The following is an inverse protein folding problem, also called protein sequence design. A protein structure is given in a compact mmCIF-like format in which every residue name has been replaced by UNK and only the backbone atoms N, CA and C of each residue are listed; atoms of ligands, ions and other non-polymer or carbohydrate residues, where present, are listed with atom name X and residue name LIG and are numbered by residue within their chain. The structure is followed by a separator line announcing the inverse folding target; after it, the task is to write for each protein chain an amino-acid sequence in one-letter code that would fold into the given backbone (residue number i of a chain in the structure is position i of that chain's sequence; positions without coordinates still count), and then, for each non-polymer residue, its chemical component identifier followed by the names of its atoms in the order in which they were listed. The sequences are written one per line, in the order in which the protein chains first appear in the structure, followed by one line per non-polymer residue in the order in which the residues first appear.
data_IF_895959624856
#
_entry.id   IF_895959624856
#
_cell.length_a   1.000
_cell.length_b   1.000
_cell.length_c   1.000
_cell.angle_alpha   90.00
_cell.angle_beta   90.00
_cell.angle_gamma   90.00
#
_symmetry.space_group_name_H-M   'P 1'
#
loop_
_entity.id
_entity.type
_entity.pdbx_description
1 polymer ?
#
# COMPACT_ATOMS: atom_id res chain seq x y z
N UNK A 1 -27.42 -22.14 59.52
CA UNK A 1 -26.38 -22.18 58.83
C UNK A 1 -26.65 -21.70 57.42
N UNK A 2 -27.80 -22.14 56.27
CA UNK A 2 -28.04 -21.28 54.68
C UNK A 2 -28.30 -19.97 55.26
N UNK A 3 -28.20 -19.20 56.13
CA UNK A 3 -28.70 -17.86 56.34
C UNK A 3 -27.24 -17.09 56.60
N UNK A 4 -26.05 -17.53 57.20
CA UNK A 4 -25.17 -16.71 56.96
C UNK A 4 -24.01 -17.25 55.86
N UNK A 5 -24.30 -18.56 55.24
CA UNK A 5 -23.98 -18.54 53.31
C UNK A 5 -24.68 -17.47 52.53
N UNK A 6 -25.36 -16.88 52.59
CA UNK A 6 -26.77 -15.91 51.59
C UNK A 6 -26.06 -14.48 52.08
N UNK A 7 -25.88 -14.23 53.40
CA UNK A 7 -24.89 -13.22 53.46
C UNK A 7 -23.21 -13.15 53.09
N UNK A 8 -22.70 -14.29 53.34
CA UNK A 8 -21.67 -14.18 52.50
C UNK A 8 -20.91 -13.89 51.26
N UNK A 9 -22.48 -14.33 50.59
CA UNK A 9 -22.51 -14.73 49.11
C UNK A 9 -22.75 -13.13 48.21
N UNK A 10 -23.59 -12.39 49.06
CA UNK A 10 -24.08 -11.11 48.86
C UNK A 10 -22.92 -10.02 49.09
N UNK A 11 -22.22 -10.22 50.27
CA UNK A 11 -21.23 -9.31 50.80
C UNK A 11 -19.80 -10.05 49.79
N UNK A 12 -19.80 -11.06 48.67
CA UNK A 12 -18.61 -11.18 47.77
C UNK A 12 -18.68 -10.46 46.54
N UNK A 13 -20.22 -10.74 46.33
CA UNK A 13 -21.01 -10.12 45.03
C UNK A 13 -21.00 -8.47 45.22
N UNK A 14 -20.99 -8.13 46.11
CA UNK A 14 -21.02 -6.06 46.45
C UNK A 14 -19.28 -5.80 46.29
N UNK A 15 -18.54 -6.80 46.97
CA UNK A 15 -17.11 -6.10 46.64
C UNK A 15 -16.08 -6.40 45.45
N UNK A 16 -16.88 -7.44 45.09
CA UNK A 16 -16.52 -7.75 43.30
C UNK A 16 -17.00 -6.56 42.33
N UNK A 17 -18.21 -6.18 42.41
CA UNK A 17 -19.25 -5.15 41.92
C UNK A 17 -17.86 -3.51 42.12
N UNK A 18 -17.92 -3.19 43.13
CA UNK A 18 -16.98 -2.29 43.93
C UNK A 18 -15.78 -2.31 43.04
N UNK A 19 -14.57 -3.49 43.65
CA UNK A 19 -13.57 -3.72 43.00
C UNK A 19 -13.73 -3.47 41.32
N UNK A 20 -14.67 -3.93 40.45
CA UNK A 20 -14.60 -3.63 39.07
C UNK A 20 -14.85 -2.22 38.67
N UNK A 21 -15.86 -1.47 39.58
CA UNK A 21 -15.98 0.03 39.90
C UNK A 21 -14.83 1.39 39.83
N UNK A 22 -13.31 0.49 40.88
CA UNK A 22 -12.25 1.38 40.43
C UNK A 22 -11.68 1.61 39.55
N UNK A 23 -11.51 0.52 38.58
CA UNK A 23 -10.80 0.27 37.74
C UNK A 23 -11.60 1.26 36.27
N UNK A 24 -11.54 2.85 36.18
CA UNK A 24 -12.43 3.59 35.23
C UNK A 24 -11.82 2.80 34.14
N UNK A 25 -12.86 2.07 33.13
CA UNK A 25 -12.80 2.41 31.69
C UNK A 25 -13.30 1.12 31.37
N UNK A 26 -13.85 0.86 30.30
CA UNK A 26 -14.72 -0.32 29.27
C UNK A 26 -14.24 -1.59 29.64
N UNK A 27 -13.04 -2.10 29.86
CA UNK A 27 -12.19 -3.25 30.45
C UNK A 27 -12.54 -3.12 31.99
N UNK A 28 -12.37 -2.50 33.08
CA UNK A 28 -12.65 -2.99 34.36
C UNK A 28 -13.92 -3.54 34.29
N UNK A 29 -15.07 -2.87 33.91
CA UNK A 29 -16.77 -3.29 33.73
C UNK A 29 -16.71 -4.74 33.38
N UNK A 30 -15.49 -5.26 32.35
CA UNK A 30 -15.63 -6.73 32.01
C UNK A 30 -15.22 -7.30 33.10
N UNK A 31 -14.09 -7.15 33.58
CA UNK A 31 -13.56 -8.13 34.92
C UNK A 31 -13.97 -7.99 35.99
N UNK A 32 -15.20 -7.22 36.37
CA UNK A 32 -15.79 -7.48 37.44
C UNK A 32 -16.95 -7.77 37.45
N UNK A 33 -17.68 -7.35 35.81
CA UNK A 33 -19.04 -8.69 35.74
C UNK A 33 -18.43 -9.78 35.59
N UNK A 34 -17.11 -10.09 35.29
CA UNK A 34 -16.92 -12.12 34.65
C UNK A 34 -16.40 -12.95 36.08
N UNK A 35 -15.88 -11.98 36.92
CA UNK A 35 -15.71 -12.65 38.67
C UNK A 35 -16.62 -12.44 39.64
N UNK A 36 -17.56 -11.19 39.40
CA UNK A 36 -19.32 -11.43 40.36
C UNK A 36 -19.78 -12.41 39.66
N UNK A 37 -19.45 -13.02 38.44
CA UNK A 37 -20.41 -14.18 37.50
C UNK A 37 -20.04 -15.72 38.13
N UNK A 38 -18.86 -15.58 37.81
CA UNK A 38 -17.84 -17.01 38.23
C UNK A 38 -18.28 -16.97 39.76
N UNK A 39 -18.43 -16.25 40.47
CA UNK A 39 -18.59 -16.75 42.59
C UNK A 39 -20.16 -16.92 42.15
N UNK A 40 -21.46 -16.87 41.54
CA UNK A 40 -22.74 -16.71 41.38
C UNK A 40 -22.77 -18.65 40.40
N UNK A 41 -21.98 -18.69 39.77
CA UNK A 41 -21.90 -20.66 38.97
C UNK A 41 -21.70 -21.32 40.24
N UNK A 42 -20.24 -21.12 40.75
CA UNK A 42 -19.80 -21.80 42.01
C UNK A 42 -20.69 -21.84 43.14
N UNK A 43 -21.92 -21.17 43.07
CA UNK A 43 -22.44 -20.94 44.30
C UNK A 43 -23.96 -21.54 43.97
N UNK A 44 -24.43 -21.97 42.40
CA UNK A 44 -25.33 -22.96 42.28
C UNK A 44 -26.57 -21.99 42.53
N UNK A 45 -26.30 -20.87 42.34
CA UNK A 45 -27.77 -19.92 42.08
C UNK A 45 -28.39 -19.86 40.49
N UNK A 46 -27.58 -20.33 39.54
CA UNK A 46 -27.72 -19.76 37.99
C UNK A 46 -27.20 -20.92 37.38
N UNK A 47 -27.90 -22.16 36.73
CA UNK A 47 -27.76 -23.00 35.42
C UNK A 47 -28.22 -22.28 34.23
N UNK A 48 -27.42 -21.97 33.25
CA UNK A 48 -27.76 -21.29 32.47
C UNK A 48 -27.12 -22.05 31.23
N UNK A 49 -27.18 -22.16 29.67
CA UNK A 49 -27.47 -23.29 28.72
C UNK A 49 -25.73 -22.69 27.88
N UNK A 50 -24.96 -23.70 27.91
CA UNK A 50 -23.63 -23.34 27.16
C UNK A 50 -23.74 -22.62 26.17
N UNK A 51 -24.48 -21.59 25.28
CA UNK A 51 -24.60 -20.75 24.26
C UNK A 51 -23.67 -19.05 24.40
N UNK A 52 -23.61 -18.70 25.61
CA UNK A 52 -22.92 -17.53 25.50
C UNK A 52 -22.03 -17.39 25.97
N UNK A 53 -21.02 -18.23 25.51
CA UNK A 53 -19.81 -17.96 25.38
C UNK A 53 -19.50 -18.28 23.95
N UNK A 54 -20.52 -18.86 23.04
CA UNK A 54 -19.71 -19.23 21.38
C UNK A 54 -19.69 -18.13 20.75
N UNK A 55 -19.87 -17.13 21.34
CA UNK A 55 -20.61 -16.15 20.10
C UNK A 55 -18.80 -14.81 20.06
N UNK A 56 -18.34 -14.89 20.69
CA UNK A 56 -17.03 -14.50 20.88
C UNK A 56 -16.24 -14.68 20.37
N UNK A 57 -15.45 -15.48 19.03
CA UNK A 57 -14.23 -16.03 18.99
C UNK A 57 -13.72 -14.17 18.14
N UNK A 58 -13.07 -14.44 19.24
CA UNK A 58 -11.23 -13.37 18.71
C UNK A 58 -10.51 -13.95 17.75
N UNK A 59 -10.91 -14.33 16.62
CA UNK A 59 -10.90 -14.82 14.86
C UNK A 59 -9.05 -14.75 15.46
N UNK A 60 -8.51 -15.98 14.86
CA UNK A 60 -7.19 -16.36 14.94
C UNK A 60 -6.65 -14.93 14.61
N UNK A 61 -5.72 -13.81 15.37
CA UNK A 61 -5.01 -12.75 15.01
C UNK A 61 -3.93 -13.78 14.66
N UNK A 62 -3.39 -14.79 13.90
CA UNK A 62 -2.32 -15.33 12.99
C UNK A 62 -1.52 -13.71 13.31
N UNK A 63 -0.66 -13.88 14.16
CA UNK A 63 0.74 -13.15 14.09
C UNK A 63 1.34 -13.57 12.91
N UNK A 64 1.11 -12.16 11.71
CA UNK A 64 1.51 -12.26 10.28
C UNK A 64 2.85 -12.96 10.38
N UNK A 65 2.86 -13.88 9.78
CA UNK A 65 4.44 -14.90 9.53
C UNK A 65 5.43 -13.51 9.13
N UNK A 66 6.97 -13.94 9.84
CA UNK A 66 7.82 -13.17 9.15
C UNK A 66 7.83 -13.00 7.98
N UNK A 67 7.34 -12.17 7.14
CA UNK A 67 7.18 -12.33 5.77
C UNK A 67 8.44 -12.58 5.13
N UNK A 68 8.77 -13.15 4.44
CA UNK A 68 9.72 -14.02 3.56
C UNK A 68 10.01 -12.91 2.97
N UNK A 69 11.37 -12.98 2.28
CA UNK A 69 11.98 -11.52 1.93
C UNK A 69 11.00 -11.02 0.40
N UNK A 70 10.33 -11.87 -0.23
CA UNK A 70 8.97 -11.47 -1.19
C UNK A 70 8.00 -10.36 -0.76
N UNK A 71 7.91 -9.55 0.58
CA UNK A 71 7.33 -8.35 0.71
C UNK A 71 8.47 -6.80 1.23
N UNK A 72 9.61 -7.39 0.74
CA UNK A 72 10.33 -6.36 0.82
C UNK A 72 10.13 -5.17 -0.62
N UNK A 73 9.61 -4.32 0.21
CA UNK A 73 9.00 -2.49 -1.05
C UNK A 73 10.07 -2.14 -1.70
N UNK A 74 10.14 -1.23 -2.57
CA UNK A 74 10.72 -1.05 -3.93
C UNK A 74 10.87 -1.45 -5.05
N UNK A 75 11.25 -0.63 -5.98
CA UNK A 75 11.08 -1.00 -7.63
C UNK A 75 12.53 -0.82 -8.00
N UNK A 76 12.83 -2.31 -8.49
CA UNK A 76 14.43 -2.26 -8.62
C UNK A 76 14.14 -1.42 -10.43
N UNK A 77 13.17 -1.94 -11.39
CA UNK A 77 13.41 -0.71 -12.58
C UNK A 77 11.98 -0.18 -12.47
N UNK A 78 12.26 0.73 -13.96
CA UNK A 78 11.26 1.68 -13.52
C UNK A 78 11.15 2.01 -15.47
N UNK A 79 10.78 2.58 -15.85
CA UNK A 79 10.16 2.89 -17.51
C UNK A 79 9.56 4.41 -17.49
N UNK A 80 10.01 5.34 -18.38
CA UNK A 80 9.21 6.50 -17.99
C UNK A 80 8.67 6.61 -19.43
N UNK A 81 7.52 7.08 -19.36
CA UNK A 81 6.75 6.91 -20.64
C UNK A 81 5.55 8.24 -21.21
N UNK A 82 6.42 8.75 -22.45
CA UNK A 82 5.58 10.00 -22.81
C UNK A 82 3.80 9.33 -23.07
N UNK A 83 3.45 10.14 -22.64
CA UNK A 83 1.66 10.09 -23.44
C UNK A 83 1.74 10.21 -25.03
N UNK A 84 2.71 10.90 -25.33
CA UNK A 84 2.45 10.91 -26.62
C UNK A 84 2.98 9.76 -27.65
N UNK A 85 3.57 8.65 -27.12
CA UNK A 85 4.04 7.39 -28.16
C UNK A 85 2.87 6.69 -27.97
N UNK A 86 1.34 7.07 -27.73
CA UNK A 86 0.38 6.14 -27.42
C UNK A 86 -0.55 6.39 -28.69
N UNK A 87 -1.05 5.55 -29.42
CA UNK A 87 -2.41 5.69 -30.48
C UNK A 87 -3.30 6.23 -29.74
N UNK A 88 -4.12 5.94 -28.60
CA UNK A 88 -4.94 6.31 -28.12
C UNK A 88 -5.51 6.25 -26.15
N UNK A 89 -5.67 6.66 -25.78
CA UNK A 89 -6.01 6.92 -24.18
C UNK A 89 -5.52 5.66 -23.46
N UNK A 90 -4.75 5.53 -22.45
CA UNK A 90 -4.73 4.02 -21.58
C UNK A 90 -4.03 4.24 -20.20
N UNK A 91 -4.52 3.68 -19.42
CA UNK A 91 -5.59 3.03 -19.58
C UNK A 91 -6.96 3.21 -19.39
N UNK A 92 -7.81 3.16 -20.27
CA UNK A 92 -9.42 3.20 -19.83
C UNK A 92 -9.83 2.47 -18.99
N UNK A 93 -10.72 3.12 -18.41
CA UNK A 93 -12.03 2.15 -17.22
C UNK A 93 -11.99 1.52 -17.49
N UNK A 94 -12.86 0.83 -18.92
CA UNK A 94 -12.61 -0.58 -19.28
C UNK A 94 -11.60 -1.61 -19.56
N UNK A 95 -10.24 -0.91 -19.29
CA UNK A 95 -9.27 -1.46 -19.47
C UNK A 95 -8.80 -2.41 -17.43
N UNK A 96 -9.03 -1.55 -17.15
CA UNK A 96 -9.16 -2.18 -15.49
C UNK A 96 -10.12 -2.76 -14.73
N UNK A 97 -10.03 -4.03 -14.56
CA UNK A 97 -10.61 -5.09 -13.85
C UNK A 97 -9.82 -5.36 -12.21
N UNK A 98 -11.08 -5.00 -11.20
CA UNK A 98 -10.17 -5.26 -9.44
C UNK A 98 -9.23 -4.77 -9.46
N UNK A 99 -8.31 -3.47 -9.89
CA UNK A 99 -7.15 -2.61 -10.14
C UNK A 99 -6.04 -3.46 -10.71
N UNK A 100 -6.23 -4.45 -11.98
CA UNK A 100 -5.35 -5.34 -12.69
C UNK A 100 -5.71 -4.43 -14.31
N UNK A 101 -4.54 -4.37 -14.74
CA UNK A 101 -4.70 -3.86 -16.54
C UNK A 101 -5.22 -5.26 -17.11
N UNK A 102 -6.31 -5.39 -17.62
CA UNK A 102 -6.70 -5.95 -18.71
C UNK A 102 -6.33 -6.04 -20.34
N UNK A 103 -6.05 -4.62 -20.66
CA UNK A 103 -5.80 -4.21 -22.00
C UNK A 103 -4.17 -4.14 -22.06
N UNK A 104 -3.43 -4.35 -23.36
CA UNK A 104 -2.09 -3.81 -23.43
C UNK A 104 -2.82 -2.44 -24.46
N UNK A 105 -1.55 -1.44 -23.93
CA UNK A 105 -1.17 -0.64 -24.70
C UNK A 105 -1.37 -0.17 -26.09
N UNK A 106 -1.92 0.41 -26.93
CA UNK A 106 -1.42 0.73 -28.09
C UNK A 106 -0.96 1.98 -28.10
N UNK A 107 0.48 1.63 -29.08
CA UNK A 107 1.64 2.72 -29.44
C UNK A 107 1.05 3.23 -30.82
N UNK A 108 2.29 4.04 -30.54
CA UNK A 108 2.63 4.97 -32.53
C UNK A 108 3.17 3.72 -33.04
N UNK A 109 3.32 3.79 -34.40
CA UNK A 109 3.74 3.26 -35.15
C UNK A 109 5.66 3.35 -34.88
N UNK A 110 6.19 2.28 -34.97
CA UNK A 110 7.53 2.34 -34.20
C UNK A 110 8.21 2.81 -33.09
N UNK A 111 6.77 3.54 -32.04
CA UNK A 111 7.30 3.95 -30.73
C UNK A 111 7.56 2.61 -29.97
N UNK A 112 8.03 2.67 -28.60
CA UNK A 112 8.45 1.91 -27.97
C UNK A 112 8.90 2.52 -26.33
N UNK A 113 8.56 1.74 -25.51
CA UNK A 113 9.09 2.34 -24.03
C UNK A 113 10.37 2.38 -24.09
N UNK A 114 10.84 3.63 -23.30
CA UNK A 114 11.74 4.04 -22.81
C UNK A 114 11.98 3.25 -21.66
N UNK A 115 13.13 2.48 -21.72
CA UNK A 115 13.45 1.89 -20.30
C UNK A 115 14.64 2.77 -20.02
N UNK A 116 14.51 3.51 -18.95
CA UNK A 116 15.30 4.16 -18.02
C UNK A 116 15.47 2.63 -16.77
N UNK A 117 16.85 1.93 -17.38
CA UNK A 117 17.23 0.97 -16.40
C UNK A 117 17.92 1.60 -15.18
N UNK A 118 17.32 1.79 -14.29
CA UNK A 118 18.29 2.59 -13.14
C UNK A 118 17.81 0.87 -12.52
N UNK A 119 19.32 0.16 -11.71
CA UNK A 119 19.58 -0.01 -11.31
C UNK A 119 19.37 0.25 -9.38
N UNK A 120 18.16 0.34 -9.77
CA UNK A 120 17.24 1.66 -8.34
C UNK A 120 17.75 0.77 -6.57
N UNK A 121 19.14 1.35 -6.44
CA UNK A 121 19.60 1.39 -4.98
C UNK A 121 18.06 1.97 -4.07
N UNK A 122 17.25 2.97 -4.64
CA UNK A 122 16.21 3.88 -3.91
C UNK A 122 15.29 4.43 -4.93
N UNK A 123 14.17 3.45 -5.23
CA UNK A 123 12.67 4.02 -5.74
C UNK A 123 11.60 3.75 -5.26
N UNK A 124 10.99 4.74 -5.02
CA UNK A 124 9.42 4.71 -4.85
C UNK A 124 8.39 5.16 -5.28
N UNK A 125 6.80 4.29 -4.98
CA UNK A 125 6.11 4.32 -5.49
C UNK A 125 4.54 4.20 -4.29
N UNK A 126 3.60 5.51 -4.42
CA UNK A 126 3.03 5.42 -3.83
C UNK A 126 1.76 5.87 -4.53
N UNK A 127 0.37 5.38 -3.61
CA UNK A 127 -0.57 6.47 -3.62
C UNK A 127 -1.12 6.37 -2.01
N UNK A 128 -2.08 7.44 -2.14
CA UNK A 128 -2.98 7.76 -1.15
C UNK A 128 -4.13 7.98 -1.38
N UNK A 129 -5.08 7.59 -1.20
CA UNK A 129 -6.36 8.11 -1.09
C UNK A 129 -6.78 9.69 -0.45
N UNK A 130 -7.38 10.32 -1.00
CA UNK A 130 -7.57 11.53 -0.52
C UNK A 130 -9.23 11.98 -0.76
N UNK A 131 -9.83 12.41 0.30
CA UNK A 131 -11.16 13.26 0.36
C UNK A 131 -11.96 12.14 1.47
N UNK A 132 -12.99 12.12 1.25
CA UNK A 132 -14.00 11.50 2.07
C UNK A 132 -13.91 9.86 1.91
N UNK A 133 -14.36 9.22 2.87
CA UNK A 133 -14.37 7.44 2.57
C UNK A 133 -14.95 6.82 1.19
N UNK A 134 -15.53 7.98 0.79
CA UNK A 134 -16.36 7.40 -0.23
C UNK A 134 -15.89 8.02 -1.79
N UNK A 135 -15.02 8.84 -2.06
CA UNK A 135 -14.55 9.83 -2.76
C UNK A 135 -13.41 8.53 -3.29
N UNK A 136 -12.99 8.54 -4.52
CA UNK A 136 -12.71 7.89 -6.02
C UNK A 136 -11.62 8.63 -6.21
N UNK A 137 -10.60 9.68 -5.33
CA UNK A 137 -9.85 10.61 -5.48
C UNK A 137 -8.47 10.03 -4.73
N UNK A 138 -7.31 9.23 -5.67
CA UNK A 138 -6.53 8.86 -5.60
C UNK A 138 -5.24 9.88 -6.08
N UNK A 139 -4.01 10.42 -5.26
CA UNK A 139 -3.03 10.93 -5.27
C UNK A 139 -1.85 9.73 -5.73
N UNK A 140 -1.29 9.91 -6.53
CA UNK A 140 -0.15 8.81 -7.07
C UNK A 140 0.91 9.54 -7.01
N UNK A 141 2.24 9.21 -6.40
CA UNK A 141 3.53 9.83 -6.01
C UNK A 141 4.63 8.99 -5.81
N UNK A 142 5.57 9.43 -6.21
CA UNK A 142 6.83 8.21 -5.67
C UNK A 142 8.68 9.44 -6.23
N UNK A 143 9.60 8.69 -5.92
CA UNK A 143 10.50 9.31 -5.92
C UNK A 143 11.62 8.43 -6.58
N UNK A 144 12.89 8.60 -7.70
CA UNK A 144 13.68 7.56 -8.07
C UNK A 144 15.15 8.29 -7.80
N UNK A 145 16.37 7.79 -7.96
CA UNK A 145 17.88 8.23 -8.10
C UNK A 145 18.58 7.48 -9.27
N UNK A 146 19.43 7.86 -9.87
CA UNK A 146 20.09 7.13 -10.52
C UNK A 146 21.28 7.82 -10.36
N UNK A 147 22.42 7.30 -10.56
CA UNK A 147 23.75 7.41 -10.65
C UNK A 147 24.57 6.70 -12.47
N UNK A 148 25.20 7.42 -13.23
CA UNK A 148 26.40 7.28 -13.90
C UNK A 148 25.35 7.73 -15.36
N UNK A 149 23.90 8.81 -15.32
CA UNK A 149 23.72 9.50 -16.71
C UNK A 149 24.39 9.57 -17.55
N UNK A 150 23.69 9.11 -18.77
CA UNK A 150 24.55 9.66 -19.75
C UNK A 150 23.91 11.13 -20.51
N UNK A 151 24.92 12.30 -21.28
CA UNK A 151 24.16 13.11 -21.62
C UNK A 151 22.76 13.17 -22.55
N UNK A 152 22.85 11.69 -23.67
CA UNK A 152 21.55 11.31 -24.13
C UNK A 152 20.60 11.28 -23.11
N UNK A 153 19.98 10.65 -21.98
CA UNK A 153 19.58 10.43 -21.10
C UNK A 153 19.06 11.19 -20.60
N UNK A 154 19.90 12.57 -20.39
CA UNK A 154 19.56 13.96 -19.46
C UNK A 154 18.73 14.60 -20.74
N UNK A 155 18.72 14.35 -22.23
CA UNK A 155 18.23 15.02 -23.11
C UNK A 155 16.77 14.59 -22.99
N UNK A 156 16.61 12.77 -22.98
CA UNK A 156 15.58 12.38 -22.95
C UNK A 156 14.52 12.44 -22.08
N UNK A 157 15.19 13.23 -21.18
CA UNK A 157 14.70 13.69 -19.55
C UNK A 157 14.03 14.83 -19.82
N UNK A 158 14.62 16.27 -20.59
CA UNK A 158 13.96 16.70 -20.84
C UNK A 158 12.93 17.50 -21.66
N UNK A 159 12.18 16.05 -22.42
CA UNK A 159 11.37 15.63 -23.41
C UNK A 159 9.97 15.52 -22.42
N UNK A 160 10.23 14.76 -21.04
CA UNK A 160 8.98 14.57 -20.03
C UNK A 160 8.46 15.82 -19.30
N UNK A 161 8.94 17.29 -20.06
CA UNK A 161 7.96 18.38 -19.62
C UNK A 161 6.54 18.54 -19.85
N UNK A 162 5.87 17.46 -20.73
CA UNK A 162 4.22 17.57 -21.39
C UNK A 162 3.70 16.38 -19.81
N UNK A 163 4.85 15.79 -18.84
CA UNK A 163 4.17 14.60 -18.19
C UNK A 163 4.53 13.26 -18.65
N UNK A 164 4.37 12.66 -17.79
CA UNK A 164 4.50 11.32 -18.15
C UNK A 164 4.02 9.79 -17.52
N UNK A 165 3.99 8.74 -18.08
CA UNK A 165 3.17 7.27 -17.41
C UNK A 165 4.41 6.80 -16.94
N UNK A 166 4.21 6.14 -15.55
CA UNK A 166 5.44 5.35 -15.16
C UNK A 166 5.26 4.09 -14.77
N UNK A 167 6.04 2.94 -15.31
CA UNK A 167 5.82 1.61 -14.95
C UNK A 167 7.32 1.64 -14.12
N UNK A 168 6.99 0.71 -12.69
CA UNK A 168 7.41 0.41 -11.98
C UNK A 168 7.92 -0.96 -11.94
N UNK A 169 8.44 -1.96 -11.85
CA UNK A 169 9.04 -3.59 -11.50
C UNK A 169 9.40 -3.58 -10.00
N UNK A 170 8.26 -4.33 -9.02
CA UNK A 170 8.74 -4.63 -7.96
C UNK A 170 10.39 -6.07 -7.62
N UNK A 171 10.58 -5.69 -6.49
CA UNK A 171 11.51 -6.90 -6.24
C UNK A 171 11.66 -7.91 -6.78
N UNK A 172 9.83 -8.81 -6.79
CA UNK A 172 9.53 -9.88 -7.20
C UNK A 172 9.08 -9.87 -8.69
N UNK A 173 9.59 -8.96 -9.42
CA UNK A 173 9.38 -8.62 -11.12
C UNK A 173 8.09 -8.17 -11.56
N UNK A 174 7.03 -7.99 -10.18
CA UNK A 174 5.65 -7.60 -10.87
C UNK A 174 5.33 -5.70 -11.03
N UNK A 175 4.57 -6.08 -12.43
CA UNK A 175 5.01 -4.59 -12.84
C UNK A 175 3.37 -3.32 -12.05
N UNK A 176 4.17 -2.52 -12.22
CA UNK A 176 2.92 -1.21 -11.36
C UNK A 176 2.96 -0.09 -12.26
N UNK A 177 1.41 0.29 -12.71
CA UNK A 177 1.43 1.33 -13.75
C UNK A 177 1.01 2.60 -12.44
N UNK A 178 1.49 3.94 -12.84
CA UNK A 178 1.35 5.25 -12.27
C UNK A 178 1.21 6.06 -13.50
N UNK A 179 -0.11 7.18 -13.13
CA UNK A 179 -0.49 7.62 -13.94
C UNK A 179 -1.43 7.28 -15.69
N UNK A 180 -1.64 7.84 -15.92
CA UNK A 180 -2.81 7.66 -17.57
C UNK A 180 -2.50 8.73 -18.39
N UNK A 181 -2.89 8.74 -19.63
CA UNK A 181 -2.38 9.44 -20.69
C UNK A 181 -3.51 10.32 -21.04
N UNK A 182 -4.44 10.23 -19.82
CA UNK A 182 -5.31 11.92 -19.66
C UNK A 182 -4.81 12.26 -18.65
N UNK A 183 -4.66 11.86 -17.60
CA UNK A 183 -4.12 12.88 -16.79
C UNK A 183 -2.50 12.61 -16.52
N UNK A 184 -1.24 12.64 -17.08
CA UNK A 184 0.06 12.50 -17.21
C UNK A 184 0.51 12.78 -15.99
N UNK A 185 1.35 11.99 -15.22
CA UNK A 185 1.94 12.56 -13.87
C UNK A 185 3.15 13.65 -14.09
N UNK A 186 3.07 14.83 -13.22
CA UNK A 186 4.20 15.93 -13.27
C UNK A 186 5.32 15.01 -13.20
N UNK A 187 6.53 15.35 -13.97
CA UNK A 187 8.10 15.21 -13.24
C UNK A 187 8.80 15.82 -13.36
N UNK A 188 9.59 15.92 -12.01
CA UNK A 188 10.64 17.06 -11.60
C UNK A 188 11.63 16.78 -11.81
N UNK A 189 12.95 16.60 -12.37
CA UNK A 189 13.94 16.35 -11.94
C UNK A 189 15.37 17.43 -11.44
N UNK A 190 15.82 16.42 -10.55
CA UNK A 190 17.57 17.66 -10.45
C UNK A 190 18.98 16.77 -10.93
N UNK A 191 19.23 17.43 -11.85
CA UNK A 191 20.30 16.39 -12.26
C UNK A 191 21.84 17.01 -11.10
N UNK A 192 22.32 16.08 -10.81
CA UNK A 192 23.50 16.46 -9.56
C UNK A 192 25.11 15.92 -10.28
N UNK A 193 25.54 16.93 -10.37
CA UNK A 193 26.94 16.38 -11.20
C UNK A 193 28.29 15.79 -9.98
N UNK A 194 27.65 15.80 -8.64
CA UNK A 194 28.55 15.08 -7.35
C UNK A 194 29.16 16.69 -6.45
N UNK A 195 29.72 16.19 -5.51
CA UNK A 195 30.50 17.27 -4.43
C UNK A 195 32.08 17.31 -5.23
N UNK A 196 32.21 16.10 -5.65
CA UNK A 196 34.07 15.91 -5.74
C UNK A 196 34.57 15.31 -7.47
N UNK A 197 35.13 15.31 -8.16
CA UNK A 197 35.84 14.59 -9.59
C UNK A 197 35.27 13.50 -10.03
N UNK A 198 34.97 12.67 -8.54
CA UNK A 198 35.16 11.19 -8.70
C UNK A 198 33.46 11.04 -8.56
N UNK A 199 32.62 11.78 -8.23
CA UNK A 199 31.30 11.23 -8.13
C UNK A 199 30.71 11.16 -9.49
N UNK A 200 30.02 10.34 -9.87
CA UNK A 200 28.94 10.01 -10.85
C UNK A 200 27.92 11.25 -11.44
N UNK A 201 27.73 11.51 -12.41
CA UNK A 201 26.45 12.56 -12.46
C UNK A 201 25.29 11.48 -11.92
N UNK A 202 24.39 12.45 -11.10
CA UNK A 202 23.28 11.65 -10.83
C UNK A 202 21.85 11.98 -11.45
N UNK A 203 20.72 11.44 -11.27
CA UNK A 203 19.48 12.15 -11.74
C UNK A 203 18.71 12.29 -10.78
N UNK A 204 18.15 12.89 -9.90
CA UNK A 204 17.13 12.72 -8.99
C UNK A 204 15.79 13.14 -9.06
N UNK A 205 14.46 12.86 -8.67
CA UNK A 205 13.34 13.06 -9.75
C UNK A 205 12.37 12.44 -8.53
N UNK A 206 11.39 13.17 -8.87
CA UNK A 206 10.02 13.14 -8.30
C UNK A 206 8.97 13.09 -9.26
N UNK A 207 7.82 12.30 -9.08
CA UNK A 207 6.85 12.48 -9.91
C UNK A 207 5.55 12.52 -8.83
N UNK A 208 4.51 13.35 -8.93
CA UNK A 208 3.28 13.76 -8.39
C UNK A 208 2.15 13.97 -9.12
N UNK A 209 0.97 13.47 -9.40
CA UNK A 209 -0.57 14.10 -9.54
C UNK A 209 -1.82 13.89 -8.73
N UNK A 210 -2.72 14.35 -8.10
CA UNK A 210 -3.93 14.03 -7.64
C UNK A 210 -5.09 13.80 -8.47
N UNK A 211 -5.98 13.14 -8.42
CA UNK A 211 -7.39 13.28 -9.02
C UNK A 211 -7.75 12.24 -9.95
N UNK A 212 -6.93 11.33 -8.93
CA UNK A 212 -6.70 9.50 -10.29
C UNK A 212 -8.20 9.06 -9.66
N UNK A 213 -9.06 8.14 -10.75
CA UNK A 213 -9.97 7.16 -9.93
C UNK A 213 -9.42 6.01 -9.58
N UNK A 214 -8.67 5.43 -9.44
CA UNK A 214 -7.55 4.26 -9.25
C UNK A 214 -6.31 4.65 -8.62
N UNK A 215 -6.09 3.66 -7.32
CA UNK A 215 -4.61 3.96 -6.97
C UNK A 215 -3.60 3.36 -8.08
N UNK A 216 -2.41 2.53 -7.48
CA UNK A 216 -1.65 2.34 -8.37
C UNK A 216 -2.34 0.74 -9.29
N UNK A 217 -2.03 0.60 -10.40
CA UNK A 217 -2.59 -0.34 -11.28
C UNK A 217 -1.31 -1.41 -12.10
N UNK A 218 -2.02 -2.54 -10.72
CA UNK A 218 -0.82 -3.84 -11.40
C UNK A 218 -1.08 -4.40 -12.76
N UNK A 219 -0.15 -4.65 -13.57
CA UNK A 219 0.29 -4.98 -14.96
C UNK A 219 0.21 -6.79 -14.90
N UNK A 220 -0.69 -7.40 -15.11
CA UNK A 220 -0.60 -9.07 -14.94
C UNK A 220 0.72 -9.52 -16.53
N UNK A 221 0.94 -10.44 -15.95
CA UNK A 221 2.56 -10.59 -16.93
C UNK A 221 2.05 -11.32 -18.33
N UNK A 222 0.91 -11.78 -18.54
CA UNK A 222 0.34 -11.97 -19.80
C UNK A 222 0.21 -10.83 -21.02
N UNK A 223 0.42 -9.39 -20.18
CA UNK A 223 0.19 -7.96 -20.93
C UNK A 223 0.98 -7.84 -21.35
N UNK A 224 1.55 -8.17 -23.07
CA UNK A 224 2.60 -7.87 -23.30
C UNK A 224 2.89 -6.21 -23.72
N UNK A 225 3.74 -5.58 -23.08
CA UNK A 225 4.16 -4.49 -23.12
C UNK A 225 5.78 -4.22 -24.54
N UNK A 226 5.28 -3.20 -25.55
CA UNK A 226 6.10 -2.47 -26.63
C UNK A 226 7.11 -1.92 -25.83
N UNK A 227 8.44 -2.97 -25.29
CA UNK A 227 9.63 -1.92 -24.36
C UNK A 227 10.66 -2.20 -25.79
N UNK A 228 11.00 -0.93 -25.41
CA UNK A 228 12.54 -0.64 -26.19
C UNK A 228 13.91 -0.82 -25.41
N UNK A 229 15.29 -1.49 -25.05
CA UNK A 229 15.88 -1.84 -24.20
C UNK A 229 16.69 -0.29 -25.10
N UNK A 230 16.90 0.90 -24.24
CA UNK A 230 17.72 1.94 -24.73
C UNK A 230 19.25 0.97 -24.49
N UNK A 231 19.83 0.43 -25.16
CA UNK A 231 20.87 -0.53 -25.12
C UNK A 231 22.03 0.99 -25.28
N UNK A 232 23.00 1.02 -23.73
CA UNK A 232 24.24 1.62 -22.80
C UNK A 232 24.86 0.98 -21.69
N UNK A 233 24.09 0.24 -21.39
CA UNK A 233 24.64 -0.50 -20.20
C UNK A 233 24.93 -2.32 -20.36
N UNK A 234 26.17 -1.89 -21.27
CA UNK A 234 27.31 -3.24 -20.69
C UNK A 234 28.09 -3.07 -19.24
#
# INVERSE_FOLDING_TARGET
MKFLKNLSIIGFVLLSIAAGASVAGPVGGLVGGTVAYGALQVSGIVELPYALFTGVKVGNIKRKDRREDDVLGGFQKMAIILPESFASHWPLASHITDGLISTAPTLLLNETFGQILFDLDKGTMKYSRKGEINSRNYQQDGDFTTSGVTDDQIAEMDKTGGGVLIIGWDNNGRRWLAGTTRRPLKLEYDVMLGSKPDDPVAIAAKFTRDGYRHGLLRIPDDIVLPLATLTGLD
#
